data_IF_403521911940
#
_entry.id   IF_403521911940
#
_cell.length_a   1.000
_cell.length_b   1.000
_cell.length_c   1.000
_cell.angle_alpha   90.00
_cell.angle_beta   90.00
_cell.angle_gamma   90.00
#
_symmetry.space_group_name_H-M   'P 1'
#
loop_
_entity.id
_entity.type
_entity.pdbx_description
1 polymer ?
#
# COMPACT_ATOMS: atom_id res chain seq x y z
N UNK A 1 -17.34 -64.37 -16.61
CA UNK A 1 -17.40 -63.46 -17.57
C UNK A 1 -17.59 -61.85 -17.16
N UNK A 2 -18.08 -61.90 -16.10
CA UNK A 2 -18.64 -59.84 -15.87
C UNK A 2 -18.25 -59.80 -14.91
N UNK A 3 -17.17 -59.99 -14.34
CA UNK A 3 -16.33 -59.57 -12.81
C UNK A 3 -15.55 -58.64 -13.45
N UNK A 4 -14.77 -59.25 -14.80
CA UNK A 4 -13.74 -58.53 -15.36
C UNK A 4 -13.82 -56.90 -16.33
N UNK A 5 -14.99 -57.28 -16.83
CA UNK A 5 -15.15 -56.44 -17.72
C UNK A 5 -15.65 -54.73 -16.59
N UNK A 6 -15.89 -55.00 -15.25
CA UNK A 6 -16.30 -53.82 -14.78
C UNK A 6 -15.54 -53.35 -13.74
N UNK A 7 -14.44 -53.96 -13.75
CA UNK A 7 -12.93 -53.58 -13.05
C UNK A 7 -12.27 -52.61 -14.15
N UNK A 8 -11.81 -53.21 -15.77
CA UNK A 8 -11.98 -52.19 -16.95
C UNK A 8 -12.45 -51.02 -16.89
N UNK A 9 -13.60 -50.95 -16.76
CA UNK A 9 -14.86 -49.88 -16.57
C UNK A 9 -14.35 -48.61 -15.53
N UNK A 10 -14.09 -49.21 -14.71
CA UNK A 10 -13.68 -48.71 -13.69
C UNK A 10 -12.43 -47.51 -13.26
N UNK A 11 -11.21 -48.62 -13.92
CA UNK A 11 -10.04 -47.82 -14.29
C UNK A 11 -10.04 -47.08 -15.32
N UNK A 12 -10.55 -46.97 -16.15
CA UNK A 12 -10.51 -46.23 -17.80
C UNK A 12 -10.99 -44.84 -16.64
N UNK A 13 -12.38 -44.81 -16.21
CA UNK A 13 -12.74 -43.10 -15.22
C UNK A 13 -11.75 -42.54 -14.47
N UNK A 14 -10.97 -43.54 -13.97
CA UNK A 14 -10.00 -42.88 -12.73
C UNK A 14 -9.22 -42.19 -13.91
N UNK A 15 -8.45 -42.38 -15.21
CA UNK A 15 -7.06 -41.88 -15.62
C UNK A 15 -7.97 -40.52 -16.24
N UNK A 16 -9.30 -40.54 -16.53
CA UNK A 16 -9.72 -39.50 -17.10
C UNK A 16 -10.12 -38.09 -16.35
N UNK A 17 -9.75 -38.31 -15.20
CA UNK A 17 -9.84 -37.38 -13.81
C UNK A 17 -8.85 -36.68 -13.77
N UNK A 18 -7.81 -37.73 -13.65
CA UNK A 18 -6.44 -37.42 -13.33
C UNK A 18 -6.04 -36.43 -15.09
N UNK A 19 -6.33 -36.77 -15.96
CA UNK A 19 -5.94 -35.43 -17.06
C UNK A 19 -6.52 -34.10 -17.04
N UNK A 20 -7.50 -34.05 -16.50
CA UNK A 20 -8.24 -32.83 -16.27
C UNK A 20 -7.71 -31.78 -15.28
N UNK A 21 -7.51 -32.21 -14.11
CA UNK A 21 -6.81 -31.89 -13.04
C UNK A 21 -5.19 -31.21 -13.46
N UNK A 22 -4.82 -31.90 -14.46
CA UNK A 22 -3.25 -31.26 -14.94
C UNK A 22 -3.36 -30.37 -15.94
N UNK A 23 -4.44 -30.08 -16.39
CA UNK A 23 -4.81 -28.60 -17.81
C UNK A 23 -5.79 -27.43 -16.55
N UNK A 24 -6.34 -27.51 -15.47
CA UNK A 24 -6.17 -26.62 -14.91
C UNK A 24 -5.16 -25.78 -14.22
N UNK A 25 -3.98 -26.26 -13.63
CA UNK A 25 -2.60 -26.00 -12.85
C UNK A 25 -1.76 -25.52 -13.94
N UNK A 26 -1.81 -25.45 -15.19
CA UNK A 26 -0.99 -25.16 -16.18
C UNK A 26 -1.24 -23.82 -16.81
N UNK A 27 -2.47 -23.22 -16.79
CA UNK A 27 -2.89 -22.46 -17.36
C UNK A 27 -2.97 -21.07 -16.40
N UNK A 28 -2.84 -21.27 -15.31
CA UNK A 28 -2.30 -19.46 -13.96
C UNK A 28 -0.94 -19.19 -14.70
N UNK A 29 0.21 -20.07 -14.92
CA UNK A 29 0.97 -19.11 -14.72
C UNK A 29 1.71 -18.80 -16.36
N UNK A 30 0.79 -19.42 -17.53
CA UNK A 30 0.83 -18.90 -18.42
C UNK A 30 -0.09 -17.17 -18.97
N UNK A 31 -0.85 -17.11 -18.08
CA UNK A 31 -1.44 -15.27 -18.13
C UNK A 31 -0.96 -14.46 -17.27
N UNK A 32 -0.02 -15.15 -16.01
CA UNK A 32 1.09 -13.97 -15.33
C UNK A 32 1.84 -13.32 -16.01
N UNK A 33 2.68 -14.94 -16.78
CA UNK A 33 4.12 -14.46 -17.88
C UNK A 33 3.72 -13.46 -18.92
N UNK A 34 2.66 -14.16 -19.24
CA UNK A 34 2.61 -12.47 -20.81
C UNK A 34 1.96 -11.61 -20.29
N UNK A 35 1.83 -11.03 -18.91
CA UNK A 35 1.40 -9.71 -18.33
C UNK A 35 2.90 -9.00 -18.10
N UNK A 36 3.72 -9.88 -17.22
CA UNK A 36 4.88 -9.40 -17.01
C UNK A 36 5.92 -9.56 -18.16
N UNK A 37 5.68 -10.33 -19.08
CA UNK A 37 6.44 -10.08 -20.09
C UNK A 37 6.38 -9.44 -21.48
N UNK A 38 5.10 -8.74 -21.26
CA UNK A 38 4.22 -7.65 -22.06
C UNK A 38 4.85 -6.27 -21.71
N UNK A 39 4.52 -6.20 -20.05
CA UNK A 39 5.36 -5.14 -19.47
C UNK A 39 6.57 -4.87 -19.67
N UNK A 40 7.50 -5.66 -19.64
CA UNK A 40 9.00 -6.03 -19.83
C UNK A 40 9.12 -5.73 -21.20
N UNK A 41 8.72 -6.10 -22.41
CA UNK A 41 8.99 -5.46 -23.91
C UNK A 41 8.75 -4.26 -23.75
N UNK A 42 7.58 -3.44 -23.28
CA UNK A 42 7.25 -2.03 -23.96
C UNK A 42 8.36 -1.74 -22.59
N UNK A 43 8.60 -1.91 -21.50
CA UNK A 43 9.85 -1.15 -20.84
C UNK A 43 10.79 -0.80 -21.46
N UNK A 44 11.66 -2.29 -22.24
CA UNK A 44 12.86 -2.37 -22.60
C UNK A 44 12.88 -1.34 -24.12
N UNK A 45 11.22 -1.18 -24.65
CA UNK A 45 11.64 -0.10 -25.70
C UNK A 45 11.75 1.26 -25.43
N UNK A 46 10.47 1.73 -24.79
CA UNK A 46 11.25 2.73 -23.51
C UNK A 46 12.48 2.91 -23.23
N UNK A 47 12.97 2.65 -22.96
CA UNK A 47 15.21 2.35 -22.48
C UNK A 47 15.93 3.02 -23.98
N UNK A 48 15.49 2.27 -25.26
CA UNK A 48 15.81 2.51 -26.33
C UNK A 48 15.68 4.13 -26.91
N UNK A 49 14.71 5.09 -26.49
CA UNK A 49 14.58 6.17 -27.05
C UNK A 49 14.86 7.67 -25.75
N UNK A 50 15.99 8.52 -26.20
CA UNK A 50 16.47 8.94 -25.16
C UNK A 50 15.28 10.31 -24.69
N UNK A 51 13.87 10.60 -25.77
CA UNK A 51 13.16 10.75 -24.86
C UNK A 51 12.95 10.13 -24.15
N UNK A 52 12.63 8.86 -23.70
CA UNK A 52 11.72 8.27 -22.42
C UNK A 52 12.60 8.57 -21.14
N UNK A 53 11.84 9.59 -20.53
CA UNK A 53 12.09 9.88 -19.22
C UNK A 53 11.50 9.03 -17.98
N UNK A 54 12.45 7.91 -18.11
CA UNK A 54 12.10 6.69 -17.19
C UNK A 54 12.08 7.60 -15.84
N UNK A 55 11.04 7.79 -15.36
CA UNK A 55 10.58 7.67 -13.66
C UNK A 55 11.37 6.84 -13.21
N UNK A 56 12.75 7.03 -12.23
CA UNK A 56 13.78 6.24 -11.51
C UNK A 56 12.63 6.03 -10.05
N UNK A 57 12.24 4.59 -10.14
CA UNK A 57 11.80 4.13 -8.55
C UNK A 57 11.97 5.30 -7.76
N UNK A 58 11.84 6.73 -7.37
CA UNK A 58 12.46 7.01 -5.95
C UNK A 58 11.82 5.94 -5.17
N UNK A 59 12.57 5.99 -3.99
CA UNK A 59 12.99 4.81 -2.80
C UNK A 59 11.52 5.47 -2.31
N UNK A 60 10.66 5.10 -1.14
CA UNK A 60 10.08 5.33 0.04
C UNK A 60 10.48 6.53 0.57
N UNK A 61 11.76 5.76 1.15
CA UNK A 61 12.81 7.35 1.75
C UNK A 61 12.84 8.30 1.34
N UNK A 62 13.33 8.24 -0.01
CA UNK A 62 13.69 9.61 -0.52
C UNK A 62 12.06 10.37 -1.12
N UNK A 63 11.34 9.83 -1.17
CA UNK A 63 9.62 10.32 -0.97
C UNK A 63 9.26 10.83 0.06
N UNK A 64 9.76 10.82 0.80
CA UNK A 64 9.09 10.89 2.52
C UNK A 64 10.31 11.93 2.86
N UNK A 65 11.32 12.24 2.49
CA UNK A 65 12.81 13.16 2.78
C UNK A 65 13.04 12.45 3.86
N UNK A 66 13.14 11.40 3.94
CA UNK A 66 13.89 10.29 4.46
C UNK A 66 13.49 9.63 6.24
N UNK A 67 14.09 8.54 6.63
CA UNK A 67 13.65 7.87 7.69
C UNK A 67 13.86 9.06 8.62
N UNK A 68 12.49 9.42 9.81
CA UNK A 68 13.38 10.57 11.03
C UNK A 68 13.63 9.25 11.72
N UNK A 69 12.83 8.33 12.36
CA UNK A 69 13.09 7.56 12.97
C UNK A 69 12.59 6.34 12.96
N UNK A 70 12.80 4.85 13.14
CA UNK A 70 13.00 3.45 12.92
C UNK A 70 13.02 3.06 14.38
N UNK A 71 12.13 1.67 14.64
CA UNK A 71 12.40 1.26 16.10
C UNK A 71 11.30 -0.53 15.93
N UNK A 72 11.55 -1.24 16.66
CA UNK A 72 10.64 -2.35 16.88
C UNK A 72 9.90 -2.61 18.37
N UNK A 73 8.84 -2.74 17.94
CA UNK A 73 7.77 -2.97 19.59
C UNK A 73 7.50 -4.45 19.16
N UNK A 74 7.29 -5.33 20.11
CA UNK A 74 6.95 -6.57 20.02
C UNK A 74 6.91 -7.38 18.59
N UNK A 75 7.99 -7.73 17.98
CA UNK A 75 7.85 -7.76 16.40
C UNK A 75 7.54 -6.70 15.42
N UNK A 76 6.90 -5.76 15.62
CA UNK A 76 6.15 -5.08 14.99
C UNK A 76 7.35 -3.74 14.48
N UNK A 77 7.91 -3.57 12.93
CA UNK A 77 8.66 -2.45 12.72
C UNK A 77 7.90 -1.27 12.78
N UNK A 78 8.26 -0.09 13.37
CA UNK A 78 7.77 1.21 13.05
C UNK A 78 8.97 2.01 12.46
N UNK A 79 8.71 2.75 10.99
CA UNK A 79 9.33 3.67 10.25
C UNK A 79 8.76 5.10 10.55
N UNK A 80 9.12 6.10 11.16
CA UNK A 80 8.34 7.20 10.50
C UNK A 80 9.61 8.27 10.07
N UNK A 81 8.69 8.56 8.58
CA UNK A 81 9.23 9.10 7.88
C UNK A 81 8.72 10.98 8.17
N UNK A 82 10.03 12.10 7.54
CA UNK A 82 10.37 12.90 7.73
C UNK A 82 8.77 14.03 7.38
N UNK A 83 8.68 13.48 5.82
CA UNK A 83 7.51 14.44 5.48
C UNK A 83 5.66 13.31 5.38
N UNK A 84 5.95 12.41 6.56
CA UNK A 84 4.78 11.23 6.70
C UNK A 84 5.14 9.86 5.70
N UNK A 85 4.03 9.07 5.61
CA UNK A 85 3.08 8.63 6.81
C UNK A 85 3.98 8.02 7.85
N UNK A 86 3.26 7.29 8.61
CA UNK A 86 4.05 6.26 9.65
C UNK A 86 3.84 4.36 9.40
N UNK A 87 4.84 3.98 8.97
CA UNK A 87 4.33 2.63 8.46
C UNK A 87 4.80 1.92 9.95
N UNK A 88 3.99 0.94 9.37
CA UNK A 88 3.90 -0.19 11.09
C UNK A 88 3.96 -1.59 10.29
N UNK A 89 4.35 -2.58 10.41
CA UNK A 89 4.68 -3.93 9.43
C UNK A 89 5.37 -4.95 10.40
N UNK A 90 4.93 -6.02 10.60
CA UNK A 90 6.02 -7.00 11.55
C UNK A 90 7.17 -7.48 10.24
N UNK A 91 8.19 -7.78 11.35
CA UNK A 91 9.40 -7.72 10.92
C UNK A 91 10.10 -8.73 9.84
N UNK A 92 9.22 -9.99 9.93
CA UNK A 92 9.25 -10.78 9.46
C UNK A 92 8.10 -11.35 8.10
N UNK A 93 6.85 -10.89 8.44
CA UNK A 93 5.67 -10.93 7.85
C UNK A 93 5.46 -9.77 6.26
N UNK A 94 6.07 -8.42 6.83
CA UNK A 94 6.16 -7.52 6.49
C UNK A 94 3.96 -6.96 6.13
N UNK A 95 3.12 -7.98 6.90
CA UNK A 95 2.11 -7.89 7.56
C UNK A 95 1.82 -6.44 8.02
N UNK A 96 0.82 -5.82 7.93
CA UNK A 96 0.42 -4.53 8.57
C UNK A 96 0.02 -4.63 10.40
N UNK A 97 0.98 -4.29 11.10
CA UNK A 97 0.74 -4.40 12.91
C UNK A 97 0.38 -3.25 13.27
N UNK A 98 0.49 -3.23 14.56
CA UNK A 98 -0.09 -2.30 15.45
C UNK A 98 1.14 -1.79 16.56
N UNK A 99 1.64 -0.40 16.68
CA UNK A 99 3.00 -0.59 17.74
C UNK A 99 2.30 1.02 18.00
N UNK A 100 2.74 0.81 19.76
CA UNK A 100 2.73 1.90 20.34
C UNK A 100 3.55 2.85 19.21
N UNK A 101 3.15 4.55 19.25
CA UNK A 101 3.85 5.78 18.95
C UNK A 101 4.29 6.28 19.86
N UNK A 102 5.74 7.30 19.25
CA UNK A 102 6.37 8.41 20.42
C UNK A 102 5.42 8.80 20.92
N UNK A 103 4.95 9.28 22.08
CA UNK A 103 4.19 10.14 22.37
C UNK A 103 4.40 11.82 22.15
N UNK A 104 5.62 12.55 22.07
CA UNK A 104 6.29 13.22 20.98
C UNK A 104 5.66 13.19 19.27
N UNK A 105 5.57 12.30 18.96
CA UNK A 105 5.39 11.93 17.51
C UNK A 105 4.14 12.96 17.36
N UNK A 106 4.34 13.93 16.08
CA UNK A 106 3.94 15.37 15.75
C UNK A 106 3.02 14.56 14.87
N UNK A 107 1.82 14.11 14.39
CA UNK A 107 0.98 13.57 13.36
C UNK A 107 0.67 14.45 12.14
N UNK A 108 0.49 15.62 12.99
CA UNK A 108 0.40 17.14 12.11
C UNK A 108 0.67 18.09 12.92
N UNK A 109 1.82 18.62 13.13
CA UNK A 109 1.40 20.20 13.58
C UNK A 109 1.41 21.29 12.57
N UNK A 110 0.01 21.54 12.34
CA UNK A 110 0.22 23.01 11.11
C UNK A 110 1.09 23.34 11.69
N UNK A 111 1.76 23.67 10.42
CA UNK A 111 2.96 25.13 10.37
C UNK A 111 2.92 25.83 10.76
N UNK A 112 1.35 26.35 11.03
CA UNK A 112 1.01 27.92 11.73
C UNK A 112 -0.77 27.52 12.00
N UNK A 113 -0.95 27.83 13.28
CA UNK A 113 -2.16 27.69 13.74
C UNK A 113 -2.12 29.11 14.56
N UNK A 114 -3.08 30.18 13.67
CA UNK A 114 -3.63 31.38 14.30
C UNK A 114 -5.47 31.44 14.65
N UNK A 115 -5.48 31.97 15.85
CA UNK A 115 -6.60 31.96 16.84
C UNK A 115 -7.02 33.10 16.72
N UNK A 116 -8.03 34.00 16.39
CA UNK A 116 -8.40 34.96 16.58
C UNK A 116 -9.94 35.22 16.69
N UNK A 117 -10.54 36.56 17.34
CA UNK A 117 -11.80 36.60 17.85
C UNK A 117 -12.41 37.82 16.74
N UNK A 118 -13.26 37.11 15.92
CA UNK A 118 -14.01 38.03 14.55
C UNK A 118 -15.79 38.07 14.62
N UNK A 119 -16.46 38.88 15.02
CA UNK A 119 -17.75 39.35 14.76
C UNK A 119 -18.59 38.26 15.84
N UNK A 120 -17.71 38.10 17.14
CA UNK A 120 -18.09 37.14 18.07
C UNK A 120 -17.97 35.78 18.24
N UNK A 121 -17.21 35.26 17.12
CA UNK A 121 -16.56 34.29 17.09
C UNK A 121 -15.03 33.93 17.08
N UNK A 122 -14.69 32.67 17.54
CA UNK A 122 -13.84 32.61 17.66
C UNK A 122 -13.25 31.79 16.08
N UNK A 123 -12.55 32.07 15.04
CA UNK A 123 -11.58 32.04 14.14
C UNK A 123 -10.34 31.12 14.54
N UNK A 124 -10.46 30.03 13.76
CA UNK A 124 -8.72 29.60 13.61
C UNK A 124 -8.88 29.15 12.61
N UNK A 125 -7.75 29.48 12.13
CA UNK A 125 -6.82 29.11 10.64
C UNK A 125 -5.80 28.18 11.02
N UNK A 126 -5.74 27.19 9.71
CA UNK A 126 -4.57 26.13 10.53
C UNK A 126 -3.98 25.79 8.86
N UNK A 127 -2.49 25.99 8.70
CA UNK A 127 -1.69 25.99 8.21
C UNK A 127 -1.67 24.78 7.80
N UNK A 128 -1.63 23.14 7.20
CA UNK A 128 -0.80 21.90 6.93
C UNK A 128 0.71 22.04 6.54
N UNK A 129 1.73 21.58 7.02
CA UNK A 129 2.80 21.28 6.45
C UNK A 129 3.00 21.08 5.30
N UNK A 130 2.05 20.50 4.25
CA UNK A 130 1.62 20.61 2.83
C UNK A 130 1.40 22.07 2.17
N UNK A 131 0.86 22.35 3.35
CA UNK A 131 0.76 24.25 2.69
C UNK A 131 -1.05 24.69 2.72
N UNK A 132 -2.01 23.25 2.64
CA UNK A 132 -2.97 23.15 2.78
C UNK A 132 -3.67 23.95 3.92
N UNK A 133 -4.59 25.48 3.68
CA UNK A 133 -4.76 26.19 4.82
C UNK A 133 -6.55 25.68 4.66
N UNK A 134 -7.29 25.56 6.16
CA UNK A 134 -8.37 25.39 7.05
C UNK A 134 -8.24 26.20 7.84
N UNK A 135 -9.74 26.70 8.02
CA UNK A 135 -10.07 26.90 8.52
C UNK A 135 -11.78 27.10 9.46
N UNK A 136 -11.70 26.97 10.75
CA UNK A 136 -12.91 26.82 11.13
C UNK A 136 -13.60 28.05 12.40
N UNK A 137 -15.04 28.20 12.42
CA UNK A 137 -15.25 29.37 12.72
C UNK A 137 -16.41 28.74 14.26
N UNK A 138 -15.73 28.77 15.31
CA UNK A 138 -16.86 28.91 16.46
C UNK A 138 -18.04 30.08 16.79
N UNK A 139 -19.16 30.45 16.73
CA UNK A 139 -19.81 31.45 17.10
C UNK A 139 -20.27 31.00 18.07
N UNK A 140 -20.56 30.02 18.76
CA UNK A 140 -21.41 29.67 20.07
C UNK A 140 -21.39 30.65 21.31
N UNK A 141 -20.79 32.01 21.33
CA UNK A 141 -21.24 33.08 21.86
C UNK A 141 -21.50 34.12 21.48
N UNK A 142 -22.24 33.81 19.77
CA UNK A 142 -22.79 35.17 19.25
C UNK A 142 -24.46 35.04 19.70
N UNK A 143 -24.82 35.96 20.88
CA UNK A 143 -26.32 36.02 20.82
C UNK A 143 -26.64 35.89 22.40
N UNK A 144 -25.60 35.89 23.55
CA UNK A 144 -25.48 35.95 24.81
C UNK A 144 -25.32 37.25 25.42
#
# INVERSE_FOLDING_TARGET
>A
MQLRLRITQSIAVIILMTSISSSYAQNQDAAEQVDVAQQTAEYAACIADEACDVATSVSEDEMYGGIQQEYTVKGCKVTVYNDGPVKMVDEKTDEPCNAPLPKDHQFSKSKEVHTYQENDCIVTEQISMDGAADATMDCSKRGR
#
